data_IF_438960704605
#
_entry.id   IF_438960704605
#
_cell.length_a   1.000
_cell.length_b   1.000
_cell.length_c   1.000
_cell.angle_alpha   90.00
_cell.angle_beta   90.00
_cell.angle_gamma   90.00
#
_symmetry.space_group_name_H-M   'P 1'
#
loop_
_entity.id
_entity.type
_entity.pdbx_description
1 polymer ?
#
# COMPACT_ATOMS: atom_id res chain seq x y z
N UNK A 1 16.63 73.56 -30.32
CA UNK A 1 17.37 71.89 -29.93
C UNK A 1 17.08 72.28 -28.49
N UNK A 2 16.38 70.64 -28.27
CA UNK A 2 16.34 69.61 -26.96
C UNK A 2 15.42 69.03 -27.08
N UNK A 3 15.08 67.56 -28.05
CA UNK A 3 14.78 66.42 -27.86
C UNK A 3 14.57 66.13 -26.22
N UNK A 4 13.40 65.94 -25.71
CA UNK A 4 12.76 65.33 -24.65
C UNK A 4 12.30 63.82 -24.98
N UNK A 5 13.26 62.95 -24.70
CA UNK A 5 12.87 61.79 -24.73
C UNK A 5 12.04 61.22 -23.12
N UNK A 6 10.98 61.22 -23.79
CA UNK A 6 10.25 60.58 -22.63
C UNK A 6 10.16 59.09 -22.94
N UNK A 7 11.24 58.45 -21.72
CA UNK A 7 11.24 57.19 -21.24
C UNK A 7 10.07 56.64 -21.19
N UNK A 8 9.58 55.56 -21.68
CA UNK A 8 8.18 55.04 -21.07
C UNK A 8 8.71 53.61 -20.56
N UNK A 9 8.57 53.42 -19.39
CA UNK A 9 8.76 52.57 -18.35
C UNK A 9 7.64 52.06 -18.57
N UNK A 10 8.06 50.96 -19.30
CA UNK A 10 6.89 49.34 -19.54
C UNK A 10 7.43 48.86 -18.26
N UNK A 11 6.54 48.90 -17.44
CA UNK A 11 6.01 47.90 -16.02
C UNK A 11 5.71 46.53 -16.77
N UNK A 12 6.54 45.47 -17.02
CA UNK A 12 7.05 44.25 -17.27
C UNK A 12 5.95 43.68 -16.08
N UNK A 13 4.90 43.31 -15.96
CA UNK A 13 4.84 42.28 -14.88
C UNK A 13 5.61 41.44 -14.64
N UNK A 14 5.86 41.46 -13.50
CA UNK A 14 7.08 40.56 -12.80
C UNK A 14 6.12 39.79 -12.89
N UNK A 15 5.83 38.53 -14.13
CA UNK A 15 5.64 37.01 -13.95
C UNK A 15 6.81 36.35 -12.43
N UNK A 16 5.88 36.28 -11.26
CA UNK A 16 6.42 35.03 -10.08
C UNK A 16 6.97 33.98 -10.91
N UNK A 17 8.06 33.87 -11.03
CA UNK A 17 8.94 32.77 -11.31
C UNK A 17 9.68 32.57 -9.83
N UNK A 18 8.98 31.29 -9.52
CA UNK A 18 8.09 29.66 -10.49
C UNK A 18 7.65 29.36 -9.21
N UNK A 19 6.43 28.28 -9.16
CA UNK A 19 5.75 27.36 -9.05
C UNK A 19 7.03 26.52 -9.64
N UNK A 20 7.65 25.94 -9.05
CA UNK A 20 8.75 24.17 -9.67
C UNK A 20 7.54 23.58 -10.17
N UNK A 21 6.87 23.69 -11.58
CA UNK A 21 6.69 22.95 -12.36
C UNK A 21 6.67 21.50 -11.72
N UNK A 22 5.92 20.83 -10.85
CA UNK A 22 5.99 19.19 -10.80
C UNK A 22 6.00 18.62 -12.15
N UNK A 23 6.95 17.73 -12.54
CA UNK A 23 7.29 17.20 -13.52
C UNK A 23 6.24 16.00 -13.60
N UNK A 24 4.98 15.42 -14.12
CA UNK A 24 3.98 14.06 -13.82
C UNK A 24 5.35 12.67 -14.27
N UNK A 25 5.13 11.95 -13.30
CA UNK A 25 5.58 10.65 -13.49
C UNK A 25 4.96 10.26 -14.72
N UNK A 26 5.26 9.46 -15.68
CA UNK A 26 4.81 8.47 -16.74
C UNK A 26 4.30 7.31 -16.01
N UNK A 27 3.24 6.72 -16.28
CA UNK A 27 2.97 5.43 -15.66
C UNK A 27 4.01 4.12 -15.86
N UNK A 28 4.24 4.87 -17.54
CA UNK A 28 5.58 3.82 -17.90
C UNK A 28 7.24 3.30 -16.77
N UNK A 29 7.03 4.91 -16.74
CA UNK A 29 8.31 4.68 -15.82
C UNK A 29 8.05 4.23 -14.62
N UNK A 30 6.86 3.94 -13.81
CA UNK A 30 6.71 3.01 -13.29
C UNK A 30 6.65 1.59 -13.41
N UNK A 31 5.92 1.00 -14.39
CA UNK A 31 5.83 -0.33 -14.99
C UNK A 31 7.72 -0.63 -15.12
N UNK A 32 8.05 -0.08 -15.90
CA UNK A 32 9.87 -0.69 -16.11
C UNK A 32 10.61 -0.30 -15.00
N UNK A 33 10.39 0.90 -14.26
CA UNK A 33 11.28 0.30 -12.57
C UNK A 33 10.85 -1.49 -12.19
N UNK A 34 9.10 -1.50 -12.33
CA UNK A 34 8.74 -2.77 -11.86
C UNK A 34 9.51 -3.94 -12.59
N UNK A 35 9.46 -3.69 -13.50
CA UNK A 35 9.97 -5.16 -14.83
C UNK A 35 11.63 -5.20 -14.37
N UNK A 36 12.37 -4.11 -14.42
CA UNK A 36 13.67 -4.27 -14.29
C UNK A 36 14.17 -4.43 -12.86
N UNK A 37 13.22 -4.37 -11.59
CA UNK A 37 13.48 -4.62 -10.39
C UNK A 37 13.32 -5.97 -10.15
N UNK A 38 12.00 -6.87 -10.95
CA UNK A 38 11.75 -8.04 -10.58
C UNK A 38 12.52 -8.88 -11.40
N UNK A 39 13.38 -8.67 -12.57
CA UNK A 39 14.43 -9.09 -13.66
C UNK A 39 15.95 -9.16 -12.44
N UNK A 40 16.28 -7.97 -12.08
CA UNK A 40 17.11 -7.85 -11.07
C UNK A 40 16.92 -8.60 -9.68
N UNK A 41 16.17 -9.41 -9.45
CA UNK A 41 15.60 -9.75 -8.10
C UNK A 41 15.54 -11.14 -8.57
N UNK A 42 15.13 -11.79 -9.98
CA UNK A 42 15.57 -13.30 -10.16
C UNK A 42 16.90 -13.67 -10.15
N UNK A 43 17.50 -12.60 -10.78
CA UNK A 43 19.20 -12.92 -11.64
C UNK A 43 19.87 -12.87 -10.42
N UNK A 44 19.11 -12.77 -8.71
CA UNK A 44 20.14 -12.27 -8.01
C UNK A 44 19.22 -13.78 -6.79
N UNK A 45 18.09 -14.22 -7.12
CA UNK A 45 17.63 -14.90 -6.20
C UNK A 45 18.32 -15.97 -5.09
N UNK A 46 19.53 -16.86 -5.66
CA UNK A 46 20.12 -17.41 -4.99
C UNK A 46 21.15 -16.74 -3.84
N UNK A 47 21.61 -15.37 -4.22
CA UNK A 47 22.05 -14.61 -3.05
C UNK A 47 21.42 -13.77 -2.03
N UNK A 48 20.32 -13.49 -2.33
CA UNK A 48 19.13 -13.36 -1.89
C UNK A 48 18.71 -14.13 -0.53
N UNK A 49 18.33 -15.42 -1.38
CA UNK A 49 17.86 -16.36 -0.12
C UNK A 49 18.84 -16.95 0.84
N UNK A 50 20.72 -16.60 0.48
CA UNK A 50 21.49 -16.57 1.53
C UNK A 50 21.21 -15.77 2.34
N UNK A 51 21.33 -14.42 1.90
CA UNK A 51 21.16 -13.87 2.78
C UNK A 51 20.03 -13.84 3.92
N UNK A 52 18.66 -13.97 3.13
CA UNK A 52 17.69 -14.57 4.32
C UNK A 52 17.70 -15.53 5.11
N UNK A 53 17.92 -16.84 4.78
CA UNK A 53 18.97 -17.43 5.67
C UNK A 53 20.15 -17.51 7.00
N UNK A 54 20.77 -16.35 6.63
CA UNK A 54 21.74 -16.09 7.31
C UNK A 54 21.46 -14.62 8.49
N UNK A 55 20.13 -14.06 8.35
CA UNK A 55 19.53 -13.42 9.16
C UNK A 55 18.60 -13.91 9.74
N UNK A 56 17.80 -15.23 9.30
CA UNK A 56 17.16 -15.87 9.72
C UNK A 56 16.37 -16.08 11.45
N UNK A 57 16.17 -15.06 11.97
CA UNK A 57 15.61 -15.31 13.28
C UNK A 57 14.13 -16.28 13.63
N UNK A 58 15.18 -17.43 14.13
CA UNK A 58 14.01 -18.29 14.64
C UNK A 58 13.25 -18.55 15.76
N UNK A 59 13.56 -17.59 16.58
CA UNK A 59 13.01 -17.00 17.84
C UNK A 59 12.18 -15.70 18.02
N UNK A 60 12.00 -15.20 16.58
CA UNK A 60 11.32 -13.90 16.54
C UNK A 60 9.76 -14.34 17.56
N UNK A 61 9.29 -13.24 17.89
CA UNK A 61 8.09 -13.23 18.61
C UNK A 61 7.37 -13.15 17.77
N UNK A 62 7.35 -12.71 16.27
CA UNK A 62 6.29 -12.94 15.52
C UNK A 62 6.30 -14.39 14.88
N UNK A 63 7.49 -15.40 15.17
CA UNK A 63 7.51 -16.57 14.45
C UNK A 63 8.18 -16.92 12.95
N UNK A 64 7.78 -17.78 12.08
CA UNK A 64 8.16 -17.90 11.22
C UNK A 64 8.00 -16.98 10.21
N UNK A 65 9.35 -16.03 9.32
CA UNK A 65 9.46 -14.83 8.77
C UNK A 65 9.85 -15.92 6.80
N UNK A 66 8.97 -15.70 6.05
CA UNK A 66 9.43 -16.31 4.87
C UNK A 66 10.15 -15.31 4.27
N UNK A 67 10.80 -15.24 3.18
CA UNK A 67 11.72 -14.06 2.23
C UNK A 67 9.97 -13.33 1.63
N UNK A 68 9.86 -12.21 1.80
CA UNK A 68 8.49 -11.79 1.14
C UNK A 68 8.80 -10.85 -0.53
N UNK A 69 9.98 -10.99 -0.54
CA UNK A 69 10.81 -10.26 -2.21
C UNK A 69 10.44 -11.17 -3.41
N UNK A 70 10.32 -13.04 -3.08
CA UNK A 70 10.03 -13.46 -4.11
C UNK A 70 8.24 -13.38 -4.44
N UNK A 71 7.99 -13.02 -3.60
CA UNK A 71 6.11 -13.48 -3.75
C UNK A 71 5.76 -11.49 -4.47
N UNK A 72 6.50 -10.17 -4.21
CA UNK A 72 6.58 -9.40 -4.69
C UNK A 72 6.90 -9.19 -6.64
N UNK A 73 8.13 -9.67 -6.50
CA UNK A 73 8.43 -10.35 -7.70
C UNK A 73 7.37 -11.42 -8.71
N UNK A 74 7.04 -12.19 -7.97
CA UNK A 74 5.91 -13.11 -8.35
C UNK A 74 5.01 -12.59 -9.07
N UNK A 75 4.27 -11.55 -8.37
CA UNK A 75 3.06 -10.83 -8.51
C UNK A 75 3.60 -9.60 -9.85
N UNK A 76 4.69 -8.68 -10.29
CA UNK A 76 5.01 -7.94 -10.97
C UNK A 76 5.26 -9.03 -12.05
N UNK A 77 5.81 -10.48 -12.33
CA UNK A 77 5.88 -11.07 -13.05
C UNK A 77 4.65 -11.99 -13.97
N UNK A 78 3.61 -12.15 -12.91
CA UNK A 78 2.15 -12.29 -13.20
C UNK A 78 1.42 -11.03 -13.99
N UNK A 79 1.60 -9.85 -13.52
CA UNK A 79 0.73 -9.13 -14.03
C UNK A 79 1.76 -8.53 -15.37
N UNK A 80 2.93 -9.05 -15.42
CA UNK A 80 3.36 -8.58 -16.82
C UNK A 80 2.87 -9.53 -17.52
N UNK A 81 2.53 -10.71 -17.36
CA UNK A 81 2.49 -11.69 -18.31
C UNK A 81 0.98 -11.57 -18.58
N UNK A 82 0.10 -10.91 -17.66
CA UNK A 82 -0.95 -10.76 -18.37
C UNK A 82 -1.30 -9.65 -19.45
N UNK A 83 -0.55 -8.83 -18.94
CA UNK A 83 -0.79 -7.33 -20.26
C UNK A 83 0.49 -8.02 -21.25
N UNK A 84 1.16 -8.55 -21.40
CA UNK A 84 2.31 -8.91 -22.47
C UNK A 84 2.51 -10.37 -23.33
N UNK A 85 1.61 -11.34 -22.56
CA UNK A 85 1.41 -12.65 -22.77
C UNK A 85 3.07 -13.48 -22.83
N UNK A 86 4.26 -12.80 -22.54
CA UNK A 86 5.75 -13.49 -22.15
C UNK A 86 5.47 -14.63 -21.03
N UNK A 87 5.65 -15.53 -21.93
CA UNK A 87 5.16 -17.05 -20.89
C UNK A 87 6.53 -17.38 -19.84
N UNK A 88 7.67 -16.55 -20.07
CA UNK A 88 8.82 -16.54 -19.44
C UNK A 88 8.83 -16.44 -17.71
N UNK A 89 7.79 -14.75 -18.06
CA UNK A 89 7.16 -14.30 -16.75
C UNK A 89 6.33 -15.17 -15.93
N UNK A 90 5.39 -15.94 -16.41
CA UNK A 90 4.50 -16.74 -16.37
C UNK A 90 5.29 -17.60 -15.63
N UNK A 91 6.10 -18.62 -16.26
CA UNK A 91 6.92 -19.67 -15.81
C UNK A 91 7.81 -19.26 -14.13
N UNK A 92 8.51 -17.85 -14.59
CA UNK A 92 9.33 -17.60 -13.02
C UNK A 92 8.04 -17.49 -12.00
N UNK A 93 7.15 -16.68 -12.09
CA UNK A 93 6.11 -16.83 -11.34
C UNK A 93 5.29 -17.76 -10.87
N UNK A 94 5.43 -19.20 -11.93
CA UNK A 94 4.40 -20.14 -11.37
C UNK A 94 5.56 -21.06 -10.48
N UNK A 95 7.22 -20.84 -10.91
CA UNK A 95 8.33 -21.42 -9.97
C UNK A 95 8.09 -20.69 -8.83
N UNK A 96 8.27 -19.72 -8.52
CA UNK A 96 8.13 -19.06 -7.12
C UNK A 96 6.77 -19.67 -6.58
N UNK A 97 5.42 -19.85 -7.25
CA UNK A 97 4.22 -20.47 -6.40
C UNK A 97 4.68 -21.70 -5.57
N UNK A 98 5.07 -22.10 -6.70
CA UNK A 98 4.99 -24.12 -6.26
C UNK A 98 5.91 -24.50 -5.09
N UNK A 99 7.02 -23.38 -5.74
CA UNK A 99 8.55 -23.45 -4.52
C UNK A 99 8.42 -22.75 -3.02
N UNK A 100 7.49 -21.95 -2.75
CA UNK A 100 7.74 -21.18 -1.53
C UNK A 100 7.09 -21.99 -0.58
N UNK A 101 6.83 -22.63 -0.24
CA UNK A 101 5.65 -23.21 0.98
C UNK A 101 7.34 -24.06 1.15
N UNK A 102 8.33 -24.74 0.79
CA UNK A 102 9.33 -25.43 0.64
C UNK A 102 9.82 -24.18 1.92
N UNK A 103 10.30 -23.31 2.08
CA UNK A 103 11.04 -22.37 2.47
C UNK A 103 10.62 -22.32 4.10
N UNK A 104 9.28 -23.22 4.42
CA UNK A 104 8.83 -23.47 6.09
C UNK A 104 9.86 -24.42 6.77
N UNK A 105 10.48 -25.63 6.08
CA UNK A 105 11.47 -26.59 6.60
C UNK A 105 12.58 -26.22 7.13
N UNK A 106 12.59 -24.68 6.76
CA UNK A 106 14.16 -24.13 7.64
C UNK A 106 13.61 -23.84 8.92
N UNK A 107 12.40 -23.41 9.60
CA UNK A 107 11.97 -23.57 10.55
C UNK A 107 12.48 -24.63 11.83
N UNK A 108 12.46 -23.70 12.71
CA UNK A 108 13.00 -25.46 14.12
C UNK A 108 11.69 -26.44 14.37
N UNK A 109 11.83 -27.67 14.22
CA UNK A 109 10.41 -28.32 15.43
C UNK A 109 10.69 -28.41 16.59
N UNK A 110 11.82 -27.15 17.05
CA UNK A 110 11.75 -26.91 18.33
C UNK A 110 10.73 -25.94 18.70
N UNK A 111 11.14 -24.68 17.85
CA UNK A 111 10.29 -23.48 17.65
C UNK A 111 8.95 -23.68 17.51
N UNK A 112 8.39 -24.55 16.18
CA UNK A 112 7.31 -24.44 16.12
C UNK A 112 6.27 -25.42 17.03
N UNK A 113 6.75 -26.06 18.43
CA UNK A 113 6.43 -26.61 19.32
C UNK A 113 6.33 -25.74 20.43
N UNK A 114 6.36 -24.47 20.34
CA UNK A 114 6.90 -23.56 21.30
C UNK A 114 5.60 -22.93 21.23
N UNK A 115 4.91 -23.00 19.96
CA UNK A 115 4.01 -21.91 19.16
C UNK A 115 2.60 -22.41 19.37
N UNK A 116 1.79 -21.74 20.57
CA UNK A 116 0.09 -22.64 20.23
C UNK A 116 -0.41 -22.06 19.31
N UNK A 117 -0.18 -21.15 18.34
CA UNK A 117 -0.63 -20.68 16.92
C UNK A 117 -0.42 -21.93 15.80
N UNK A 118 0.76 -22.60 16.19
CA UNK A 118 0.80 -23.00 14.76
C UNK A 118 0.64 -25.06 15.32
N UNK A 119 -0.55 -24.77 15.71
CA UNK A 119 -1.47 -26.02 15.98
C UNK A 119 -1.64 -27.00 14.93
N UNK A 120 -1.93 -26.60 13.22
CA UNK A 120 -1.79 -26.75 12.20
C UNK A 120 -0.94 -27.38 11.40
N UNK A 121 0.26 -26.74 12.23
CA UNK A 121 1.23 -26.73 11.55
C UNK A 121 2.03 -25.30 10.88
N UNK A 122 3.27 -25.15 10.58
CA UNK A 122 3.77 -23.64 9.71
C UNK A 122 3.38 -23.18 8.84
N UNK A 123 2.95 -22.50 9.09
CA UNK A 123 2.21 -21.71 7.33
C UNK A 123 2.91 -21.11 6.85
N UNK A 124 2.86 -21.34 5.19
CA UNK A 124 3.82 -20.78 4.32
C UNK A 124 3.80 -19.43 4.61
N UNK A 125 2.34 -18.73 4.34
CA UNK A 125 2.57 -17.17 4.63
C UNK A 125 1.83 -17.06 6.00
N UNK A 126 2.44 -16.53 6.64
CA UNK A 126 1.89 -16.86 8.38
C UNK A 126 1.93 -14.51 8.34
N UNK A 127 1.96 -14.47 7.20
CA UNK A 127 1.22 -12.76 7.91
C UNK A 127 0.37 -12.10 6.61
N UNK A 128 -0.59 -11.29 7.27
CA UNK A 128 -1.73 -10.59 6.25
C UNK A 128 -0.80 -9.34 5.77
N UNK A 129 0.20 -9.00 5.85
CA UNK A 129 0.72 -8.31 4.87
C UNK A 129 1.23 -8.98 3.59
N UNK A 130 1.80 -10.09 2.79
CA UNK A 130 1.85 -10.84 2.15
C UNK A 130 1.36 -11.98 1.83
N UNK A 131 0.13 -12.50 2.39
CA UNK A 131 -1.23 -13.30 1.93
C UNK A 131 -1.36 -12.87 0.39
N UNK A 132 -1.95 -11.58 0.26
CA UNK A 132 -2.20 -11.38 -1.03
C UNK A 132 -1.35 -11.26 -2.53
N UNK A 133 0.03 -11.01 -1.77
CA UNK A 133 1.62 -11.33 -2.79
C UNK A 133 1.38 -12.55 -3.29
N UNK A 134 0.82 -13.41 -2.55
CA UNK A 134 0.94 -14.85 -3.16
C UNK A 134 -0.30 -15.63 -3.93
N UNK A 135 -1.52 -14.81 -3.18
CA UNK A 135 -2.81 -15.16 -3.85
C UNK A 135 -2.90 -14.63 -5.31
N UNK A 136 -2.81 -12.79 -5.61
CA UNK A 136 -2.45 -12.07 -7.00
C UNK A 136 -1.91 -13.03 -8.23
N UNK A 137 -0.67 -13.49 -8.19
CA UNK A 137 -0.13 -14.44 -9.40
C UNK A 137 -0.82 -15.35 -9.23
N UNK A 138 -1.22 -15.86 -8.11
CA UNK A 138 -2.25 -17.52 -8.84
C UNK A 138 -3.41 -17.18 -9.39
N UNK A 139 -3.82 -15.93 -8.67
CA UNK A 139 -5.34 -15.75 -9.34
C UNK A 139 -5.23 -15.47 -11.09
N UNK A 140 -4.06 -14.70 -11.38
CA UNK A 140 -3.44 -14.00 -12.81
C UNK A 140 -3.56 -15.42 -13.63
N UNK A 141 -2.16 -16.12 -13.40
CA UNK A 141 -2.12 -17.43 -13.87
C UNK A 141 -3.24 -18.51 -13.69
N UNK A 142 -4.11 -18.86 -12.72
CA UNK A 142 -5.21 -19.55 -13.08
C UNK A 142 -6.20 -18.81 -14.04
N UNK A 143 -6.20 -17.99 -13.68
CA UNK A 143 -7.71 -17.40 -14.94
C UNK A 143 -6.79 -17.55 -16.50
N UNK A 144 -5.97 -17.31 -16.62
CA UNK A 144 -5.13 -17.86 -18.15
C UNK A 144 -4.96 -18.65 -18.36
N UNK A 145 -5.45 -20.07 -17.51
CA UNK A 145 -5.37 -21.46 -17.67
C UNK A 145 -3.82 -21.85 -18.00
N UNK A 146 -2.72 -21.11 -17.41
CA UNK A 146 -1.36 -21.43 -17.32
C UNK A 146 -1.07 -22.17 -16.65
N UNK A 147 -1.95 -23.08 -15.39
CA UNK A 147 -1.62 -24.06 -14.21
C UNK A 147 -2.24 -25.17 -14.02
N UNK A 148 -1.68 -26.18 -14.22
CA UNK A 148 -1.95 -27.76 -14.34
C UNK A 148 -2.95 -27.90 -13.22
N UNK A 149 -3.96 -28.68 -13.38
CA UNK A 149 -4.77 -29.00 -11.86
C UNK A 149 -4.50 -29.78 -10.95
N UNK A 150 -3.14 -30.49 -11.07
CA UNK A 150 -2.26 -30.75 -10.26
C UNK A 150 -1.35 -29.35 -9.22
N UNK A 151 -1.05 -28.82 -10.17
CA UNK A 151 -0.24 -27.61 -9.52
C UNK A 151 -1.26 -26.16 -8.91
N UNK A 152 -2.85 -26.18 -9.55
CA UNK A 152 -3.66 -25.65 -8.60
C UNK A 152 -4.41 -26.03 -6.94
N UNK A 153 -4.17 -27.45 -7.44
CA UNK A 153 -4.57 -27.97 -6.01
C UNK A 153 -3.44 -27.78 -5.11
N UNK A 154 -2.05 -27.95 -5.48
CA UNK A 154 -1.03 -27.47 -4.49
C UNK A 154 -0.84 -26.08 -3.71
N UNK A 155 -1.21 -25.01 -4.91
CA UNK A 155 -1.22 -23.74 -4.53
C UNK A 155 -2.93 -23.49 -3.66
N UNK A 156 -3.62 -23.92 -4.07
CA UNK A 156 -5.18 -23.58 -3.60
C UNK A 156 -4.60 -24.51 -1.46
N UNK A 157 -4.29 -24.94 -1.66
CA UNK A 157 -3.52 -26.37 -0.36
C UNK A 157 -3.18 -25.15 0.91
N UNK A 158 -1.91 -24.34 0.19
CA UNK A 158 -0.96 -23.02 0.69
C UNK A 158 -1.83 -22.15 0.90
N UNK A 159 -2.83 -21.43 0.07
CA UNK A 159 -3.41 -20.26 0.51
C UNK A 159 -4.24 -21.21 1.54
N UNK A 160 -5.46 -22.06 1.24
CA UNK A 160 -6.19 -22.25 2.34
C UNK A 160 -5.65 -22.29 4.20
N UNK A 161 -4.38 -23.16 4.14
CA UNK A 161 -3.67 -23.20 4.97
C UNK A 161 -3.30 -22.05 5.91
N UNK A 162 -2.80 -21.07 4.79
CA UNK A 162 -2.23 -19.93 5.15
C UNK A 162 -3.31 -18.55 5.51
N UNK A 163 -4.31 -18.70 5.11
CA UNK A 163 -5.81 -18.28 4.89
C UNK A 163 -6.36 -18.57 6.77
N UNK A 164 -6.53 -19.48 6.70
CA UNK A 164 -6.51 -20.19 8.09
C UNK A 164 -6.60 -20.25 9.05
N UNK A 165 -5.03 -19.91 8.93
CA UNK A 165 -4.04 -19.76 10.15
C UNK A 165 -4.17 -18.15 10.51
N UNK A 166 -3.83 -17.25 9.88
CA UNK A 166 -4.25 -15.60 10.04
C UNK A 166 -6.01 -15.67 10.46
N UNK A 167 -6.72 -16.47 10.60
CA UNK A 167 -7.98 -16.23 10.78
C UNK A 167 -8.38 -16.69 12.35
N UNK A 168 -7.21 -17.30 12.80
CA UNK A 168 -7.07 -17.47 14.68
C UNK A 168 -7.18 -16.46 14.95
N UNK A 169 -6.39 -15.61 14.98
CA UNK A 169 -6.64 -14.20 15.74
C UNK A 169 -6.96 -13.50 14.72
N UNK A 170 -8.37 -12.42 15.19
CA UNK A 170 -8.81 -11.41 14.55
C UNK A 170 -9.25 -10.69 15.86
N UNK A 171 -9.04 -9.30 14.20
CA UNK A 171 -8.79 -7.90 15.01
C UNK A 171 -9.67 -7.01 14.11
N UNK A 172 -10.52 -6.34 14.45
CA UNK A 172 -12.14 -5.91 14.02
C UNK A 172 -11.94 -4.64 14.03
N UNK A 173 -13.18 -3.37 13.12
CA UNK A 173 -12.78 -2.23 13.39
C UNK A 173 -11.91 -1.36 12.25
N UNK A 174 -12.71 -0.54 11.41
CA UNK A 174 -11.82 0.47 10.87
C UNK A 174 -10.26 0.82 10.99
N UNK A 175 -9.58 -0.26 10.75
CA UNK A 175 -8.19 -0.53 11.36
C UNK A 175 -7.28 -1.22 10.03
N UNK A 176 -6.07 -0.44 9.96
CA UNK A 176 -4.85 -1.00 9.14
C UNK A 176 -4.99 -2.99 9.10
N UNK A 177 -4.54 -3.31 10.09
CA UNK A 177 -4.61 -4.75 10.17
C UNK A 177 -5.80 -5.60 10.05
N UNK A 178 -7.49 -4.91 10.37
CA UNK A 178 -8.91 -5.32 10.06
C UNK A 178 -8.54 -5.28 8.78
N UNK A 179 -8.53 -4.30 7.64
CA UNK A 179 -8.36 -4.03 6.08
C UNK A 179 -7.24 -4.92 5.74
N UNK A 180 -6.21 -5.19 6.05
CA UNK A 180 -5.18 -6.00 5.34
C UNK A 180 -5.45 -7.28 5.40
N UNK A 181 -6.57 -7.82 6.63
CA UNK A 181 -7.57 -9.36 6.30
C UNK A 181 -8.35 -9.56 5.68
N UNK A 182 -8.91 -8.10 5.58
CA UNK A 182 -10.14 -8.25 4.66
C UNK A 182 -9.81 -8.03 3.33
N UNK A 183 -8.62 -7.43 2.97
CA UNK A 183 -8.03 -7.82 1.59
C UNK A 183 -7.54 -9.13 0.83
N UNK A 184 -6.84 -9.59 1.89
CA UNK A 184 -6.02 -11.05 1.97
C UNK A 184 -7.95 -12.09 1.63
N UNK A 185 -8.63 -12.33 2.48
CA UNK A 185 -9.94 -12.81 2.09
C UNK A 185 -10.81 -12.62 0.65
N UNK A 186 -10.46 -10.91 0.13
CA UNK A 186 -11.35 -10.89 -0.52
C UNK A 186 -10.32 -11.17 -1.96
N UNK A 187 -8.90 -11.45 -2.00
CA UNK A 187 -8.38 -12.12 -2.81
C UNK A 187 -8.18 -13.97 -3.17
N UNK A 188 -8.64 -14.37 -1.86
CA UNK A 188 -8.69 -15.75 -1.11
C UNK A 188 -9.97 -16.55 -2.03
N UNK A 189 -11.08 -15.57 -1.45
CA UNK A 189 -12.79 -16.00 -2.04
C UNK A 189 -12.70 -15.49 -3.67
N UNK A 190 -11.85 -14.88 -4.19
CA UNK A 190 -11.87 -14.83 -6.13
C UNK A 190 -11.03 -15.61 -6.63
N UNK A 191 -9.98 -15.92 -5.53
CA UNK A 191 -8.82 -17.28 -6.62
C UNK A 191 -9.33 -18.38 -6.43
N UNK A 192 -9.97 -18.55 -4.85
CA UNK A 192 -10.44 -20.16 -4.74
C UNK A 192 -11.94 -20.58 -4.28
N UNK A 193 -12.78 -19.93 -5.28
CA UNK A 193 -14.25 -19.86 -5.07
C UNK A 193 -15.07 -21.59 -4.56
N UNK A 194 -14.28 -22.43 -5.13
CA UNK A 194 -14.60 -23.71 -4.74
C UNK A 194 -14.55 -24.32 -3.44
N UNK A 195 -13.24 -24.28 -2.57
CA UNK A 195 -13.20 -24.40 -1.30
C UNK A 195 -13.70 -24.27 -0.49
N UNK A 196 -14.28 -25.82 0.59
CA UNK A 196 -14.77 -25.93 1.31
C UNK A 196 -14.84 -24.61 2.57
N UNK A 197 -13.72 -24.35 2.72
CA UNK A 197 -13.63 -23.01 4.13
C UNK A 197 -14.42 -21.74 3.14
N UNK A 198 -14.54 -21.80 1.90
CA UNK A 198 -14.59 -20.65 1.33
C UNK A 198 -16.03 -19.33 1.54
N UNK A 199 -16.92 -20.26 1.74
CA UNK A 199 -18.06 -19.89 2.67
C UNK A 199 -17.69 -18.78 3.93
N UNK A 200 -16.99 -19.42 4.89
CA UNK A 200 -16.80 -18.89 5.95
C UNK A 200 -15.81 -18.26 5.61
N UNK A 201 -14.65 -18.19 4.84
CA UNK A 201 -13.99 -16.66 4.24
C UNK A 201 -14.55 -15.27 3.77
N UNK A 202 -15.99 -15.76 3.20
CA UNK A 202 -16.76 -14.74 2.60
C UNK A 202 -17.38 -14.24 3.76
N UNK A 203 -17.51 -14.92 4.62
CA UNK A 203 -18.15 -14.42 5.96
C UNK A 203 -17.73 -12.97 6.50
N UNK A 204 -16.51 -13.57 7.07
CA UNK A 204 -15.29 -12.57 7.36
C UNK A 204 -15.12 -11.41 6.43
N UNK A 205 -14.71 -11.66 5.21
CA UNK A 205 -14.49 -11.06 4.35
C UNK A 205 -15.13 -9.99 4.45
N UNK A 206 -16.93 -10.71 4.27
CA UNK A 206 -17.81 -9.14 4.59
C UNK A 206 -17.73 -8.51 6.06
N UNK A 207 -17.62 -9.07 7.18
CA UNK A 207 -17.86 -8.15 7.95
C UNK A 207 -16.17 -7.17 8.32
N UNK A 208 -15.46 -7.62 8.30
CA UNK A 208 -13.83 -6.77 8.36
C UNK A 208 -14.31 -6.07 7.34
N UNK A 209 -14.50 -6.23 5.75
CA UNK A 209 -14.78 -5.55 4.93
C UNK A 209 -15.75 -4.09 5.06
N UNK A 210 -16.48 -4.19 5.71
CA UNK A 210 -17.93 -3.88 6.35
C UNK A 210 -17.31 -2.55 7.17
N UNK A 211 -16.38 -2.88 8.06
CA UNK A 211 -16.35 -2.33 9.27
C UNK A 211 -15.14 -0.98 8.56
N UNK A 212 -14.27 -1.61 7.32
CA UNK A 212 -13.80 -0.44 6.81
C UNK A 212 -14.08 0.18 5.57
N UNK A 213 -15.25 -0.32 5.31
CA UNK A 213 -15.48 0.56 3.63
C UNK A 213 -16.79 1.37 4.25
N UNK A 214 -16.07 2.76 3.64
CA UNK A 214 -16.84 3.66 3.73
C UNK A 214 -16.99 4.13 5.43
N UNK A 215 -15.91 4.19 5.84
CA UNK A 215 -15.99 4.57 7.44
C UNK A 215 -14.16 5.20 7.88
N UNK A 216 -14.66 6.02 8.93
CA UNK A 216 -13.25 6.45 9.41
C UNK A 216 -12.02 5.51 10.00
N UNK A 217 -10.80 5.50 9.87
CA UNK A 217 -9.87 4.79 10.09
C UNK A 217 -9.37 5.11 11.49
N UNK A 218 -9.50 4.39 12.40
CA UNK A 218 -9.44 4.83 13.99
C UNK A 218 -8.54 5.24 14.96
N UNK A 219 -6.98 4.68 13.93
CA UNK A 219 -5.70 4.89 14.54
C UNK A 219 -5.38 6.60 14.78
N UNK A 220 -5.63 7.15 13.53
CA UNK A 220 -5.60 8.74 13.56
C UNK A 220 -4.03 8.81 13.64
N UNK A 221 -3.15 7.62 12.84
CA UNK A 221 -1.88 7.47 12.68
C UNK A 221 -1.55 7.73 11.37
N UNK A 222 -0.64 8.60 10.47
CA UNK A 222 -0.24 9.06 9.36
C UNK A 222 0.67 7.44 8.90
N UNK A 223 1.07 6.63 9.89
CA UNK A 223 1.80 5.33 9.12
C UNK A 223 0.59 4.30 8.73
N UNK A 224 -0.37 4.13 9.66
CA UNK A 224 -1.63 3.18 9.71
C UNK A 224 -2.54 3.72 9.04
N UNK A 225 -2.68 5.24 8.42
CA UNK A 225 -3.53 5.12 7.42
C UNK A 225 -2.86 5.07 6.15
N UNK A 226 -1.56 5.49 5.54
CA UNK A 226 -1.62 4.72 4.43
C UNK A 226 -0.88 2.99 4.27
N UNK A 227 -1.12 2.24 5.23
CA UNK A 227 -0.93 1.05 5.10
C UNK A 227 -3.11 0.96 5.24
N UNK A 228 -3.76 1.59 5.16
CA UNK A 228 -5.01 0.88 5.42
C UNK A 228 -5.71 1.86 3.89
N UNK A 229 -5.12 2.80 3.80
CA UNK A 229 -5.88 3.31 2.31
C UNK A 229 -5.56 2.32 1.15
N UNK A 230 -3.94 2.06 1.29
CA UNK A 230 -3.32 0.73 0.42
C UNK A 230 -4.06 -0.26 0.36
N UNK A 231 -4.12 -0.53 1.58
CA UNK A 231 -5.00 -2.21 1.57
C UNK A 231 -6.56 -1.91 0.82
N UNK A 232 -7.21 -0.98 1.45
CA UNK A 232 -8.51 -0.75 0.44
C UNK A 232 -8.78 -0.47 -0.77
N UNK A 233 -7.56 -0.18 -1.56
CA UNK A 233 -7.36 -0.16 -2.89
C UNK A 233 -7.44 -1.48 -3.37
N UNK A 234 -6.63 -2.43 -2.69
CA UNK A 234 -6.03 -3.68 -2.75
C UNK A 234 -7.53 -4.77 -2.47
N UNK A 235 -8.31 -4.16 -1.79
CA UNK A 235 -9.58 -4.49 -1.46
C UNK A 235 -10.93 -4.27 -2.63
N UNK A 236 -10.38 -3.43 -3.18
CA UNK A 236 -11.88 -3.01 -3.45
C UNK A 236 -11.37 -3.92 -5.35
N UNK A 237 -10.26 -3.76 -5.76
CA UNK A 237 -9.68 -4.56 -6.59
C UNK A 237 -9.77 -5.83 -6.70
N UNK A 238 -9.90 -6.52 -5.80
CA UNK A 238 -10.18 -7.88 -5.58
C UNK A 238 -11.61 -7.91 -5.74
N UNK A 239 -12.45 -7.33 -5.64
CA UNK A 239 -13.69 -7.32 -5.87
C UNK A 239 -14.29 -6.57 -7.02
N UNK A 240 -13.36 -6.10 -7.81
CA UNK A 240 -13.70 -5.05 -9.01
C UNK A 240 -14.89 -4.10 -8.48
N UNK A 241 -14.18 -3.45 -7.67
CA UNK A 241 -15.57 -2.37 -6.94
C UNK A 241 -14.83 -1.06 -6.81
N UNK A 242 -13.12 -1.08 -7.48
CA UNK A 242 -12.88 0.74 -6.86
C UNK A 242 -12.91 1.81 -7.55
N UNK A 243 -14.64 1.44 -8.49
CA UNK A 243 -15.51 3.05 -8.93
C UNK A 243 -16.08 3.11 -7.40
N UNK A 244 -16.91 2.01 -6.67
CA UNK A 244 -17.92 2.13 -5.72
C UNK A 244 -16.60 3.00 -4.54
N UNK A 245 -15.96 2.10 -4.20
CA UNK A 245 -14.73 2.78 -3.38
C UNK A 245 -14.74 4.18 -2.86
N UNK A 246 -14.60 4.68 -4.62
CA UNK A 246 -13.93 6.29 -4.94
C UNK A 246 -15.12 7.09 -4.61
N UNK A 247 -16.61 6.57 -4.83
CA UNK A 247 -17.74 7.16 -4.56
C UNK A 247 -18.20 7.19 -3.06
N UNK A 248 -17.24 6.61 -2.10
CA UNK A 248 -17.62 7.12 -0.55
C UNK A 248 -17.36 8.23 -0.41
N UNK A 249 -18.08 9.23 0.71
CA UNK A 249 -17.39 10.42 0.83
C UNK A 249 -15.90 10.41 1.90
N UNK A 250 -15.80 9.10 2.61
CA UNK A 250 -14.28 9.37 3.68
C UNK A 250 -13.11 8.73 2.12
N UNK A 251 -13.58 8.28 1.34
CA UNK A 251 -12.55 8.45 0.06
C UNK A 251 -12.13 10.10 -0.75
N UNK A 252 -13.20 10.37 -0.14
CA UNK A 252 -13.08 11.87 -1.14
C UNK A 252 -12.45 12.54 0.06
N UNK A 253 -12.81 12.85 1.26
CA UNK A 253 -12.49 13.13 2.32
C UNK A 253 -10.88 12.82 3.04
N UNK A 254 -10.43 11.84 2.40
CA UNK A 254 -9.12 11.10 3.13
C UNK A 254 -7.75 11.66 1.64
N UNK A 255 -8.83 11.77 0.59
CA UNK A 255 -7.93 12.67 -0.58
C UNK A 255 -7.25 13.65 -0.50
N UNK A 256 -8.38 14.75 -0.02
CA UNK A 256 -8.41 16.32 0.23
C UNK A 256 -7.94 16.17 1.51
N UNK A 257 -7.92 15.50 2.40
CA UNK A 257 -7.96 15.73 3.75
C UNK A 257 -5.62 15.42 3.70
N UNK A 258 -5.51 14.72 2.95
CA UNK A 258 -3.96 14.15 3.21
C UNK A 258 -3.09 15.22 2.01
N UNK A 259 -3.95 15.50 1.39
CA UNK A 259 -3.37 16.33 -0.09
C UNK A 259 -2.79 18.06 0.69
N UNK A 260 -4.32 18.41 1.78
CA UNK A 260 -4.43 19.55 2.14
C UNK A 260 -3.32 19.43 3.30
N UNK A 261 -2.65 18.29 3.59
CA UNK A 261 -1.66 17.99 5.39
C UNK A 261 -0.41 17.69 4.57
N UNK A 262 0.01 18.11 3.21
CA UNK A 262 0.95 18.37 2.47
C UNK A 262 2.26 19.22 3.11
N UNK A 263 3.39 18.85 3.57
CA UNK A 263 4.43 19.82 3.63
C UNK A 263 5.28 19.48 3.21
N UNK A 264 6.50 20.94 2.93
CA UNK A 264 7.34 21.27 2.16
C UNK A 264 8.69 20.45 1.57
N UNK A 265 8.41 19.27 2.37
CA UNK A 265 9.10 18.71 2.25
C UNK A 265 8.43 17.23 1.25
N UNK A 266 7.49 17.73 0.91
CA UNK A 266 6.68 16.97 -0.30
C UNK A 266 6.25 15.52 0.33
N UNK A 267 5.79 15.29 1.54
CA UNK A 267 5.43 14.31 2.34
C UNK A 267 4.16 14.68 3.25
N UNK A 268 3.35 13.69 3.58
CA UNK A 268 2.29 13.90 4.84
C UNK A 268 3.01 14.00 6.29
N UNK A 269 3.07 14.74 7.27
CA UNK A 269 3.87 15.04 8.59
C UNK A 269 3.42 14.21 9.29
N UNK A 270 4.94 13.51 10.20
CA UNK A 270 3.95 12.37 11.18
C UNK A 270 2.90 13.04 11.90
N UNK A 271 1.91 12.09 12.61
CA UNK A 271 1.21 12.45 13.94
C UNK A 271 0.48 10.93 14.13
N UNK A 272 0.19 10.85 15.34
CA UNK A 272 0.04 9.55 16.33
C UNK A 272 1.09 8.67 16.02
N UNK A 273 0.95 7.41 16.04
CA UNK A 273 2.33 6.19 15.92
C UNK A 273 2.37 6.71 14.87
N UNK A 274 4.03 7.29 14.99
CA UNK A 274 4.40 7.31 13.01
C UNK A 274 6.64 7.48 13.56
N UNK A 275 7.13 7.26 12.15
CA UNK A 275 8.24 7.29 12.78
C UNK A 275 8.83 8.10 11.45
N UNK A 276 10.08 9.23 12.13
CA UNK A 276 10.53 10.27 11.21
C UNK A 276 11.30 9.61 9.91
N UNK A 277 11.90 8.88 9.91
CA UNK A 277 12.50 7.94 8.79
C UNK A 277 12.01 6.93 8.26
N UNK A 278 10.62 6.69 7.91
CA UNK A 278 10.00 5.80 7.20
C UNK A 278 8.32 6.17 6.87
N UNK A 279 8.23 7.28 6.37
CA UNK A 279 6.51 7.55 6.32
C UNK A 279 6.01 6.96 5.21
N UNK A 280 5.13 6.50 4.89
CA UNK A 280 4.51 5.31 4.38
C UNK A 280 4.44 6.31 2.96
N UNK A 281 5.17 7.00 2.65
CA UNK A 281 5.22 7.40 1.19
C UNK A 281 4.63 7.19 0.16
N UNK A 282 5.74 5.94 0.08
CA UNK A 282 5.35 4.82 -1.05
C UNK A 282 3.50 4.17 -1.38
N UNK A 283 3.08 4.33 -0.20
CA UNK A 283 1.32 4.02 0.23
C UNK A 283 0.80 5.08 -0.28
N UNK A 284 1.00 6.18 0.26
CA UNK A 284 -0.04 7.72 -0.18
C UNK A 284 0.52 7.95 -1.65
N UNK A 285 1.85 7.86 -2.44
CA UNK A 285 1.63 7.70 -3.57
C UNK A 285 1.07 7.12 -4.55
N UNK A 286 1.04 5.74 -4.14
CA UNK A 286 -0.43 4.88 -4.68
C UNK A 286 -1.65 5.07 -4.55
N UNK A 287 -1.88 5.85 -3.26
CA UNK A 287 -3.36 6.41 -3.40
C UNK A 287 -3.63 7.55 -4.16
N UNK A 288 -2.51 8.73 -3.71
CA UNK A 288 -3.06 9.97 -4.30
C UNK A 288 -2.95 9.70 -6.34
N UNK A 289 -2.13 8.81 -6.73
CA UNK A 289 -2.36 8.31 -7.97
C UNK A 289 -3.63 7.75 -8.46
N UNK A 290 -4.23 6.59 -7.89
CA UNK A 290 -5.55 5.48 -7.84
C UNK A 290 -6.63 7.40 -7.34
N UNK A 291 -6.45 8.44 -6.93
CA UNK A 291 -7.66 9.11 -6.29
C UNK A 291 -7.61 10.42 -7.19
N UNK A 292 -6.28 10.79 -7.86
CA UNK A 292 -6.02 11.81 -9.00
C UNK A 292 -6.81 11.18 -10.04
N UNK A 293 -6.40 9.95 -10.17
CA UNK A 293 -7.20 9.18 -11.94
C UNK A 293 -8.93 9.01 -11.25
N UNK A 294 -9.63 8.62 -10.16
CA UNK A 294 -10.48 8.98 -9.56
C UNK A 294 -11.44 10.32 -9.23
N UNK A 295 -10.80 10.63 -9.27
CA UNK A 295 -11.46 12.28 -9.07
C UNK A 295 -11.30 13.33 -10.34
N UNK A 296 -10.77 12.79 -11.23
CA UNK A 296 -10.09 13.72 -12.17
C UNK A 296 -9.64 15.20 -11.71
N UNK A 297 -8.88 14.78 -10.50
CA UNK A 297 -8.14 16.13 -9.98
C UNK A 297 -6.52 16.21 -10.10
N UNK A 298 -6.24 17.10 -10.83
CA UNK A 298 -4.57 17.70 -11.11
C UNK A 298 -3.93 17.81 -9.77
N UNK A 299 -4.44 18.43 -8.52
CA UNK A 299 -4.15 18.49 -7.47
C UNK A 299 -3.37 17.58 -6.38
N UNK A 300 -4.29 16.28 -6.65
CA UNK A 300 -3.97 14.94 -6.25
C UNK A 300 -2.44 14.09 -7.33
N UNK A 301 -2.97 14.53 -8.23
CA UNK A 301 -1.71 14.20 -9.42
C UNK A 301 -0.40 14.92 -9.27
N UNK A 302 -0.13 15.77 -8.94
CA UNK A 302 0.30 17.40 -7.87
C UNK A 302 1.17 16.49 -6.76
N UNK A 303 0.52 15.99 -5.66
CA UNK A 303 0.94 15.18 -4.44
C UNK A 303 1.33 13.76 -4.86
N UNK A 304 0.91 13.13 -5.60
CA UNK A 304 1.68 11.56 -6.37
C UNK A 304 3.71 12.17 -7.06
N UNK A 305 2.88 13.53 -8.04
CA UNK A 305 4.52 13.52 -8.89
C UNK A 305 5.66 13.95 -7.54
N UNK A 306 4.72 14.78 -6.60
CA UNK A 306 5.73 15.04 -5.44
C UNK A 306 6.62 14.65 -5.00
N UNK A 307 5.77 13.25 -4.29
CA UNK A 307 6.37 12.63 -4.14
C UNK A 307 7.28 11.67 -4.37
N UNK A 308 6.70 11.38 -5.63
CA UNK A 308 7.39 10.06 -6.53
C UNK A 308 8.57 10.77 -7.06
N UNK A 309 9.09 12.03 -7.02
CA UNK A 309 10.03 12.55 -7.98
C UNK A 309 10.70 13.25 -6.68
N UNK A 310 10.54 13.01 -5.65
CA UNK A 310 11.53 13.58 -4.45
C UNK A 310 12.48 11.74 -3.63
N UNK A 311 11.47 10.95 -3.70
CA UNK A 311 12.10 9.90 -2.74
C UNK A 311 12.40 8.39 -4.21
N UNK A 312 11.61 8.62 -4.79
CA UNK A 312 11.68 7.26 -5.95
C UNK A 312 13.06 7.92 -7.25
N UNK A 313 14.33 6.66 -6.34
CA UNK A 313 15.04 6.81 -7.42
C UNK A 313 15.01 5.93 -8.96
N UNK A 314 15.03 6.35 -9.73
CA UNK A 314 14.26 5.26 -10.81
C UNK A 314 15.60 4.74 -11.30
N UNK A 315 16.72 4.39 -11.24
CA UNK A 315 18.00 4.17 -11.41
C UNK A 315 18.12 3.08 -10.26
N UNK A 316 17.54 3.31 -9.32
CA UNK A 316 18.08 2.32 -8.25
C UNK A 316 17.16 1.16 -8.03
N UNK A 317 17.02 0.19 -8.73
CA UNK A 317 16.37 -0.87 -9.25
C UNK A 317 16.16 -2.36 -8.00
N UNK A 318 16.93 -2.27 -7.11
CA UNK A 318 17.52 -3.14 -6.50
C UNK A 318 16.03 -3.13 -5.16
N UNK A 319 15.13 -2.47 -5.15
CA UNK A 319 14.30 -2.43 -3.72
C UNK A 319 12.90 -3.22 -4.62
N UNK A 320 12.81 -4.17 -4.19
CA UNK A 320 11.65 -5.30 -4.98
C UNK A 320 9.91 -4.78 -4.62
N UNK A 321 10.16 -4.54 -3.09
CA UNK A 321 8.86 -3.83 -2.21
C UNK A 321 8.63 -2.65 -2.63
N UNK A 322 9.71 -1.80 -3.02
CA UNK A 322 9.40 -0.61 -3.94
C UNK A 322 8.52 -0.57 -5.13
N UNK A 323 9.65 -1.43 -6.16
CA UNK A 323 8.69 -1.99 -7.48
C UNK A 323 7.28 -2.25 -7.51
N UNK A 324 7.23 -3.27 -6.37
CA UNK A 324 5.71 -4.05 -5.96
C UNK A 324 4.28 -2.63 -5.75
N UNK A 325 4.87 -1.70 -4.78
CA UNK A 325 3.84 -0.46 -4.98
C UNK A 325 3.67 0.34 -6.63
N UNK A 326 4.62 0.73 -6.75
CA UNK A 326 4.98 1.44 -8.18
C UNK A 326 4.26 0.79 -8.81
N UNK A 327 4.08 -0.78 -9.46
CA UNK A 327 3.12 -1.62 -10.36
C UNK A 327 1.89 -1.19 -10.03
N UNK A 328 1.46 -1.01 -8.60
CA UNK A 328 0.23 -0.27 -8.39
C UNK A 328 0.07 1.30 -8.68
N UNK A 329 1.11 1.59 -8.81
CA UNK A 329 0.70 2.94 -9.21
C UNK A 329 0.52 2.77 -10.93
N UNK A 330 1.24 2.13 -11.53
CA UNK A 330 0.96 1.77 -12.98
C UNK A 330 -0.38 1.26 -13.35
N UNK A 331 -1.44 0.53 -12.62
CA UNK A 331 -2.47 -0.29 -12.52
C UNK A 331 -3.56 1.36 -12.75
N UNK A 332 -3.39 1.34 -11.27
CA UNK A 332 -4.23 2.84 -10.29
C UNK A 332 -4.56 3.92 -10.95
N UNK A 333 -3.49 4.53 -11.33
CA UNK A 333 -2.96 5.96 -11.94
C UNK A 333 -3.19 6.44 -13.15
N UNK A 334 -3.52 7.09 -13.74
CA UNK A 334 -3.40 8.08 -15.37
C UNK A 334 -2.21 8.53 -15.32
N UNK A 335 -2.46 9.06 -16.99
CA UNK A 335 -1.28 9.63 -17.77
C UNK A 335 -2.08 10.84 -18.03
N UNK A 336 -3.49 11.09 -17.95
CA UNK A 336 -4.19 12.08 -18.51
C UNK A 336 -4.59 13.62 -18.43
N UNK A 337 -3.88 13.50 -16.81
CA UNK A 337 -3.77 14.53 -15.85
C UNK A 337 -2.06 15.41 -15.92
N UNK A 338 -2.37 16.59 -16.39
CA UNK A 338 -1.51 17.59 -15.88
C UNK A 338 -0.92 17.69 -13.97
N UNK A 339 0.31 17.87 -13.26
CA UNK A 339 -0.44 18.02 -11.88
C UNK A 339 -0.23 19.71 -12.09
N UNK A 340 -1.07 19.86 -11.18
CA UNK A 340 -1.60 21.24 -10.71
C UNK A 340 -1.07 21.83 -9.15
N UNK A 341 -0.17 22.50 -8.67
CA UNK A 341 0.11 22.82 -7.42
C UNK A 341 -1.26 22.92 -6.68
N UNK A 342 -1.81 22.86 -5.45
CA UNK A 342 -2.96 23.73 -4.96
C UNK A 342 -2.39 25.08 -4.16
N UNK A 343 -3.32 25.92 -4.10
CA UNK A 343 -3.31 27.25 -3.91
C UNK A 343 -3.92 27.64 -2.87
N UNK A 344 -4.71 26.39 -1.60
CA UNK A 344 -5.04 26.87 -0.29
C UNK A 344 -3.30 26.87 0.37
N UNK A 345 -3.47 27.85 1.47
CA UNK A 345 -2.63 28.12 2.32
C UNK A 345 -3.09 28.08 3.36
N UNK A 346 -3.20 28.56 4.62
CA UNK A 346 -3.57 27.64 5.51
C UNK A 346 -5.41 27.88 5.97
N UNK A 347 -5.05 27.08 6.87
CA UNK A 347 -6.98 26.75 6.62
C UNK A 347 -6.93 25.43 7.98
N UNK A 348 -8.28 25.12 9.16
CA UNK A 348 -8.54 23.95 9.60
C UNK A 348 -9.16 22.93 8.04
N UNK A 349 -7.69 21.56 8.13
CA UNK A 349 -8.19 21.04 7.55
C UNK A 349 -9.55 20.08 7.56
N UNK A 350 -10.45 20.51 6.17
CA UNK A 350 -11.35 19.70 5.79
C UNK A 350 -12.66 20.20 7.14
N UNK A 351 -12.72 19.59 8.70
CA UNK A 351 -13.34 19.52 9.75
C UNK A 351 -12.98 19.47 10.67
N UNK A 352 -13.64 19.72 11.65
CA UNK A 352 -13.48 20.09 13.70
C UNK A 352 -13.79 18.16 14.24
N UNK A 353 -14.56 17.32 13.27
CA UNK A 353 -14.71 16.15 13.96
C UNK A 353 -13.58 14.78 13.88
N UNK A 354 -13.82 14.67 12.52
CA UNK A 354 -12.26 14.00 12.33
C UNK A 354 -11.31 14.32 11.99
N UNK A 355 -10.34 15.32 11.09
CA UNK A 355 -9.70 15.70 10.89
C UNK A 355 -8.81 16.32 12.06
N UNK A 356 -9.55 17.49 13.22
CA UNK A 356 -8.64 17.81 14.14
C UNK A 356 -7.74 18.66 13.92
N UNK A 357 -7.15 19.38 12.55
CA UNK A 357 -6.01 19.86 12.46
C UNK A 357 -5.82 20.86 11.92
N UNK A 358 -5.00 21.72 11.88
CA UNK A 358 -4.98 23.01 11.60
C UNK A 358 -3.48 23.27 10.96
N UNK A 359 -3.43 23.60 9.69
CA UNK A 359 -2.45 24.16 8.64
C UNK A 359 -2.20 25.42 8.77
N UNK A 360 -1.13 25.51 9.25
CA UNK A 360 -0.52 27.11 8.83
C UNK A 360 1.02 27.35 7.74
N UNK A 361 0.54 27.70 6.77
CA UNK A 361 1.70 28.14 5.77
C UNK A 361 1.36 29.19 4.93
N UNK A 362 2.53 29.31 4.49
CA UNK A 362 2.56 30.84 3.46
C UNK A 362 3.05 30.32 1.60
N UNK A 363 3.17 29.21 1.66
CA UNK A 363 3.21 28.60 0.48
C UNK A 363 3.12 27.18 0.46
N UNK A 364 3.52 26.24 -0.96
CA UNK A 364 3.57 24.70 -0.94
C UNK A 364 5.24 24.86 -1.82
N UNK A 365 6.25 26.04 -1.95
CA UNK A 365 7.64 24.90 -2.22
C UNK A 365 8.26 24.50 -1.33
N UNK A 366 9.36 24.06 -1.39
CA UNK A 366 10.53 23.49 -0.58
C UNK A 366 11.33 24.90 0.44
N UNK A 367 11.05 25.91 0.79
CA UNK A 367 11.41 26.84 1.08
C UNK A 367 10.14 27.21 2.07
N UNK A 368 9.16 27.08 1.93
CA UNK A 368 7.74 27.89 2.25
C UNK A 368 7.71 27.24 4.07
N UNK A 369 7.58 28.07 4.71
CA UNK A 369 7.06 28.18 6.07
C UNK A 369 5.56 26.92 6.22
N UNK A 370 5.83 26.21 6.98
CA UNK A 370 4.80 24.78 7.49
C UNK A 370 4.96 24.72 9.17
N UNK A 371 3.79 24.84 9.55
CA UNK A 371 2.85 24.80 11.10
C UNK A 371 2.19 23.84 10.71
N UNK A 372 2.11 22.77 11.49
CA UNK A 372 1.09 21.97 12.11
C UNK A 372 0.46 21.85 13.12
N UNK A 373 -0.59 21.99 13.60
CA UNK A 373 -1.39 22.11 15.42
C UNK A 373 -2.27 20.87 14.68
N UNK A 374 -2.06 19.75 15.37
CA UNK A 374 -2.91 18.63 15.72
C UNK A 374 -3.58 18.68 16.91
N UNK A 375 -4.58 19.33 16.97
CA UNK A 375 -6.02 19.19 18.46
C UNK A 375 -6.49 17.79 18.19
N UNK A 376 -6.33 16.84 18.08
CA UNK A 376 -7.48 15.72 18.37
C UNK A 376 -6.98 15.15 19.87
N UNK A 377 -8.38 15.15 19.88
CA UNK A 377 -8.75 14.64 21.62
C UNK A 377 -8.59 12.75 21.34
N UNK A 378 -8.84 12.52 22.41
CA UNK A 378 -8.83 11.14 22.84
C UNK A 378 -10.66 11.24 23.28
N UNK A 379 -10.97 11.74 23.18
CA UNK A 379 -12.27 11.92 23.67
C UNK A 379 -13.19 11.00 22.90
N UNK A 380 -14.65 10.73 23.23
CA UNK A 380 -15.54 9.71 22.63
C UNK A 380 -15.87 9.40 21.10
N UNK A 381 -15.06 10.08 20.29
CA UNK A 381 -14.93 9.37 18.86
C UNK A 381 -14.70 7.94 18.79
N UNK A 382 -15.37 7.01 17.75
CA UNK A 382 -15.05 6.10 17.48
C UNK A 382 -14.75 4.36 18.86
N UNK A 383 -15.23 4.70 19.63
CA UNK A 383 -15.16 4.23 21.58
C UNK A 383 -15.25 2.84 20.59
N UNK A 384 -16.33 2.35 20.28
CA UNK A 384 -16.66 0.56 19.99
C UNK A 384 -15.55 0.14 19.50
N UNK A 385 -14.79 0.81 17.86
CA UNK A 385 -13.77 0.42 17.55
C UNK A 385 -12.51 0.73 18.03
N UNK A 386 -12.21 1.29 19.11
CA UNK A 386 -11.06 1.48 19.81
C UNK A 386 -11.10 0.41 20.92
N UNK A 387 -12.42 -0.04 21.97
CA UNK A 387 -12.04 -0.81 22.47
C UNK A 387 -12.33 -2.41 21.68
N UNK A 388 -12.93 -2.39 20.43
CA UNK A 388 -12.04 -3.08 19.67
C UNK A 388 -10.19 -3.51 19.51
N UNK A 389 -9.74 -2.42 18.96
CA UNK A 389 -8.25 -2.17 19.40
C UNK A 389 -7.62 -2.82 20.31
N UNK A 390 -7.98 -2.44 21.55
CA UNK A 390 -8.08 -2.77 23.09
C UNK A 390 -7.97 -4.17 23.22
N UNK A 391 -9.41 -4.66 22.59
CA UNK A 391 -9.46 -5.63 23.68
C UNK A 391 -8.75 -6.93 22.47
N UNK A 392 -8.37 -6.53 21.30
CA UNK A 392 -8.41 -7.89 19.98
C UNK A 392 -6.72 -7.80 19.79
N UNK A 393 -5.79 -6.75 20.10
CA UNK A 393 -4.64 -6.64 19.76
C UNK A 393 -3.62 -7.48 20.59
N UNK A 394 -3.03 -8.10 20.33
CA UNK A 394 -2.08 -9.03 21.28
C UNK A 394 -0.81 -8.33 21.63
N UNK A 395 -1.39 -8.08 22.72
CA UNK A 395 -0.36 -6.93 23.61
C UNK A 395 1.58 -7.38 23.47
N UNK A 396 1.98 -8.43 22.89
CA UNK A 396 3.23 -8.97 22.68
C UNK A 396 3.12 -8.39 21.08
N UNK A 397 2.74 -8.37 20.39
CA UNK A 397 2.85 -7.93 18.83
C UNK A 397 3.00 -6.35 18.77
N UNK A 398 2.33 -5.63 19.97
CA UNK A 398 2.04 -4.24 19.98
C UNK A 398 3.31 -3.64 21.32
N UNK A 399 3.16 -3.94 22.22
CA UNK A 399 3.88 -3.09 23.49
C UNK A 399 5.26 -3.65 23.83
N UNK A 400 5.97 -4.80 23.38
CA UNK A 400 6.88 -5.86 23.91
C UNK A 400 8.29 -5.03 23.10
N UNK A 401 8.09 -4.42 21.97
CA UNK A 401 9.39 -4.63 20.94
C UNK A 401 10.49 -3.76 21.70
#
# INVERSE_FOLDING_TARGET
MKKLWIVILLLLPLFAQGADDVIPIPRVEYLEFARASADWTWDNRDSLLSMWRDNFDEKSIFGYRPPPRFLEMATIYATLYDYEGNIEYANRAKQVLLDYSEYKKMYPKKEEKRRPDYTNGVPALPDFFTNMRYIRPYEVLKRKGFLSDSEKKEIEKVIAHSIDYVLQSQEWGAMNRSCLRAEALAWAVRAVPDHPHTKYWKSYERALGFDNWGNWEIEDATIYHGVWLYALLGYADAKNESKELFHTPEMYYYAQYFLHLMCPDGMIPDFGDSHRIQPNWSRFLVFFEAAAKAYDDPELKWAAATIGRKFVDFSKVQSIGLAYLLLDCYRFGTDDLNPAQPTILSEEVMEDVQGKKIVFRDGWDSKSSYMMLNYRDEGDGGVIFRDYLRDAIPVEEEKMT
#
